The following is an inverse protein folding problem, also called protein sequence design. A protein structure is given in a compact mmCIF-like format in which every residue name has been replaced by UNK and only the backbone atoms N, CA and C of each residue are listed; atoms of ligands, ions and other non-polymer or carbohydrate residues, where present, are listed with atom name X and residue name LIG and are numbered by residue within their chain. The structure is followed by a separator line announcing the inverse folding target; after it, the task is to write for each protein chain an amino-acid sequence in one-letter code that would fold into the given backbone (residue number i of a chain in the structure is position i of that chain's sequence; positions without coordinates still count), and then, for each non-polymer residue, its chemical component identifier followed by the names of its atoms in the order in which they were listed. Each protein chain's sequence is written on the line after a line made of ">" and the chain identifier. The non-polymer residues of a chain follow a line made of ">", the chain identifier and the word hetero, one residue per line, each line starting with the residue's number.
data_IF_639532132245
#
_entry.id   IF_639532132245
#
_cell.length_a   1.000
_cell.length_b   1.000
_cell.length_c   1.000
_cell.angle_alpha   90.00
_cell.angle_beta   90.00
_cell.angle_gamma   90.00
#
_symmetry.space_group_name_H-M   'P 1'
#
loop_
_entity.id
_entity.type
_entity.pdbx_description
1 polymer ?
#
# COMPACT_ATOMS: atom_id res chain seq x y z
N UNK A 1 37.73 -10.65 11.22
CA UNK A 1 36.46 -10.62 11.32
C UNK A 1 35.84 -9.55 10.05
N UNK A 2 35.13 -9.86 8.99
CA UNK A 2 34.70 -9.02 8.18
C UNK A 2 33.23 -8.68 8.27
N UNK A 3 33.34 -7.44 9.15
CA UNK A 3 31.74 -7.01 8.64
C UNK A 3 31.06 -6.75 7.17
N UNK A 4 30.46 -8.20 6.98
CA UNK A 4 29.26 -7.74 5.92
C UNK A 4 28.21 -6.69 6.35
N UNK A 5 28.31 -5.21 5.71
CA UNK A 5 27.40 -4.67 6.10
C UNK A 5 26.68 -4.63 4.67
N UNK A 6 25.49 -5.31 5.78
CA UNK A 6 24.12 -5.76 4.60
C UNK A 6 23.59 -4.74 3.93
N UNK A 7 23.86 -4.02 2.78
CA UNK A 7 22.95 -2.97 2.09
C UNK A 7 21.79 -3.49 2.09
N UNK A 8 20.67 -2.73 2.42
CA UNK A 8 19.36 -3.29 1.28
C UNK A 8 19.52 -2.77 -0.10
N UNK A 9 19.27 -4.06 -0.67
CA UNK A 9 18.84 -3.57 -1.78
C UNK A 9 17.49 -2.78 -1.97
N UNK A 10 17.22 -1.51 -2.25
CA UNK A 10 16.33 -0.86 -2.19
C UNK A 10 15.53 -1.56 -3.72
N UNK A 11 14.86 -2.69 -3.87
CA UNK A 11 14.68 -2.74 -5.49
C UNK A 11 13.86 -1.52 -5.60
N UNK A 12 13.97 -0.54 -5.60
CA UNK A 12 12.79 0.48 -6.60
C UNK A 12 11.99 -0.02 -7.76
N UNK A 13 11.52 -1.12 -8.16
CA UNK A 13 10.91 -1.28 -8.92
C UNK A 13 9.77 -0.12 -9.46
N UNK A 14 10.73 0.75 -10.33
CA UNK A 14 9.93 1.33 -11.29
C UNK A 14 8.78 0.36 -11.88
N UNK A 15 7.50 0.33 -11.70
CA UNK A 15 6.64 -0.24 -12.32
C UNK A 15 6.68 0.11 -13.60
N UNK A 16 7.47 -0.67 -14.40
CA UNK A 16 7.17 -0.14 -15.98
C UNK A 16 5.94 -0.45 -16.21
N UNK A 17 5.33 0.75 -17.05
CA UNK A 17 3.79 1.32 -17.32
C UNK A 17 3.77 0.60 -18.20
N UNK A 18 4.22 -0.94 -18.41
CA UNK A 18 3.66 -2.11 -19.21
C UNK A 18 2.18 -1.74 -19.38
N UNK A 19 1.89 -0.88 -20.49
CA UNK A 19 0.38 -1.36 -21.26
C UNK A 19 -0.26 -0.70 -20.56
N UNK A 20 -0.79 0.35 -20.03
CA UNK A 20 -2.37 0.40 -19.60
C UNK A 20 -2.72 0.54 -20.72
N UNK A 21 -4.25 -0.30 -20.83
CA UNK A 21 -5.00 -0.26 -21.88
C UNK A 21 -5.35 1.01 -22.97
N UNK A 22 -4.67 0.59 -23.78
CA UNK A 22 -5.27 2.50 -24.92
C UNK A 22 -6.50 2.55 -24.97
N UNK A 23 -7.13 2.49 -23.97
CA UNK A 23 -8.55 2.43 -23.41
C UNK A 23 -8.16 4.38 -22.49
N UNK A 24 -7.09 3.99 -22.07
CA UNK A 24 -6.67 4.99 -20.70
C UNK A 24 -6.02 6.05 -21.82
N UNK A 25 -5.50 5.91 -22.64
CA UNK A 25 -4.68 7.02 -23.79
C UNK A 25 -5.84 7.83 -24.75
N UNK A 26 -7.05 7.50 -24.76
CA UNK A 26 -7.82 8.71 -25.47
C UNK A 26 -8.63 9.38 -24.45
N UNK A 27 -8.49 9.56 -23.27
CA UNK A 27 -9.11 10.73 -22.45
C UNK A 27 -8.47 11.62 -22.80
N UNK A 28 -9.40 12.64 -23.60
CA UNK A 28 -9.25 14.62 -23.53
C UNK A 28 -8.38 14.77 -22.46
N UNK A 29 -7.18 15.31 -22.16
CA UNK A 29 -6.34 15.90 -21.28
C UNK A 29 -6.81 16.77 -20.61
N UNK A 30 -8.59 17.33 -20.69
CA UNK A 30 -9.36 17.83 -19.63
C UNK A 30 -9.89 17.17 -18.93
N UNK A 31 -10.19 15.75 -18.91
CA UNK A 31 -10.88 14.54 -18.21
C UNK A 31 -9.57 13.54 -17.63
N UNK A 32 -8.64 13.96 -17.94
CA UNK A 32 -7.79 13.08 -16.98
C UNK A 32 -7.69 13.06 -15.34
N UNK A 33 -7.91 11.49 -15.09
CA UNK A 33 -8.22 11.03 -14.00
C UNK A 33 -7.08 11.89 -12.82
N UNK A 34 -7.89 12.57 -11.83
CA UNK A 34 -6.72 12.89 -10.61
C UNK A 34 -6.08 12.03 -9.75
N UNK A 35 -4.92 12.40 -9.97
CA UNK A 35 -4.10 11.30 -9.07
C UNK A 35 -3.97 11.72 -7.57
N UNK A 36 -3.85 10.71 -6.64
CA UNK A 36 -3.90 11.22 -5.23
C UNK A 36 -2.90 10.34 -4.64
N UNK A 37 -1.92 11.12 -4.34
CA UNK A 37 -0.78 10.17 -3.50
C UNK A 37 -0.97 10.15 -1.21
N UNK A 38 -0.58 9.27 -1.40
CA UNK A 38 -1.40 9.19 0.32
C UNK A 38 0.02 9.16 0.62
N UNK A 39 0.78 9.25 1.62
CA UNK A 39 1.92 8.84 2.49
C UNK A 39 1.06 8.30 3.81
N UNK A 40 1.51 7.38 4.22
CA UNK A 40 0.80 6.61 5.53
C UNK A 40 1.70 5.91 6.69
N UNK A 41 1.22 6.22 8.14
CA UNK A 41 1.83 5.51 8.76
C UNK A 41 0.74 4.13 9.38
N UNK A 42 0.64 2.71 9.10
CA UNK A 42 -0.03 2.22 9.85
C UNK A 42 -0.49 1.25 11.24
N UNK A 43 -1.02 1.25 11.45
CA UNK A 43 -0.98 -0.08 13.00
C UNK A 43 -1.60 -0.88 12.57
N UNK A 44 -0.68 -2.03 13.27
CA UNK A 44 -1.25 -3.81 12.37
C UNK A 44 -1.63 -4.94 13.73
N UNK A 45 -2.04 -5.95 13.68
CA UNK A 45 -2.61 -6.67 14.70
C UNK A 45 -1.32 -7.30 15.28
N UNK A 46 0.03 -6.84 15.02
CA UNK A 46 0.67 -6.53 15.93
C UNK A 46 1.67 -5.15 16.32
N UNK A 47 2.18 -5.18 17.24
CA UNK A 47 2.76 -4.09 18.11
C UNK A 47 4.03 -2.96 17.57
N UNK A 48 3.82 -3.22 15.87
CA UNK A 48 4.41 -2.30 14.85
C UNK A 48 4.05 -1.67 14.24
N UNK A 49 4.28 -0.36 14.13
CA UNK A 49 4.61 0.44 12.85
C UNK A 49 4.57 0.27 11.50
N UNK A 50 4.14 0.35 10.64
CA UNK A 50 4.11 0.59 9.09
C UNK A 50 4.23 1.91 8.61
N UNK A 51 5.65 2.51 7.62
CA UNK A 51 5.62 3.56 7.03
C UNK A 51 5.02 2.89 5.22
N UNK A 52 4.71 4.01 4.79
CA UNK A 52 4.55 3.54 3.42
C UNK A 52 4.16 4.78 2.47
N UNK A 53 3.50 4.36 1.50
CA UNK A 53 2.62 5.27 0.20
C UNK A 53 2.40 4.88 -0.59
N UNK A 54 0.52 5.25 -0.75
CA UNK A 54 -0.30 4.90 -1.77
C UNK A 54 -0.68 6.05 -2.65
N UNK A 55 -0.86 5.68 -3.97
CA UNK A 55 -0.87 6.62 -5.22
C UNK A 55 -2.52 5.81 -5.65
N UNK A 56 -2.99 6.56 -5.54
CA UNK A 56 -4.64 6.47 -6.46
C UNK A 56 -4.52 7.15 -8.10
N UNK A 57 -4.74 6.29 -8.46
CA UNK A 57 -5.71 6.88 -10.10
C UNK A 57 -6.87 6.80 -10.24
N UNK A 58 -7.57 7.63 -10.44
CA UNK A 58 -8.98 7.67 -10.52
C UNK A 58 -9.41 7.35 -12.16
N UNK A 59 -10.19 6.43 -11.98
CA UNK A 59 -10.51 5.67 -13.41
C UNK A 59 -12.36 6.29 -13.98
N UNK A 60 -13.22 6.52 -12.64
CA UNK A 60 -14.18 6.99 -13.23
C UNK A 60 -14.36 7.97 -11.58
N UNK A 61 -15.46 8.81 -11.53
CA UNK A 61 -15.56 9.64 -10.36
C UNK A 61 -15.88 8.68 -9.07
N UNK A 62 -16.45 7.45 -9.16
CA UNK A 62 -16.62 6.33 -7.70
C UNK A 62 -15.24 5.50 -8.22
N UNK A 63 -14.71 5.30 -9.26
CA UNK A 63 -13.74 4.20 -9.45
C UNK A 63 -12.55 4.29 -8.97
N UNK A 64 -11.65 4.02 -8.49
CA UNK A 64 -10.24 4.70 -8.22
C UNK A 64 -8.90 2.77 -8.12
N UNK A 65 -8.23 3.05 -9.35
CA UNK A 65 -6.78 2.09 -9.04
C UNK A 65 -5.94 2.49 -8.13
N UNK A 66 -5.28 2.10 -7.35
CA UNK A 66 -4.55 2.08 -5.77
C UNK A 66 -3.05 1.17 -6.12
N UNK A 67 -2.32 1.59 -6.23
CA UNK A 67 -0.78 0.96 -5.65
C UNK A 67 -0.15 1.08 -4.66
N UNK A 68 0.22 0.58 -3.89
CA UNK A 68 0.59 0.85 -2.37
C UNK A 68 2.02 0.21 -2.33
N UNK A 69 2.85 0.58 -1.36
CA UNK A 69 4.31 0.07 -1.34
C UNK A 69 4.58 0.05 0.77
N UNK A 70 3.99 -0.59 0.90
CA UNK A 70 4.71 -0.35 2.77
C UNK A 70 5.85 -0.96 3.38
N UNK A 71 6.27 -0.50 4.54
CA UNK A 71 7.88 -1.08 4.96
C UNK A 71 7.78 -1.06 6.70
N UNK A 72 8.16 -2.12 7.23
CA UNK A 72 8.00 -2.51 8.62
C UNK A 72 9.70 -3.03 8.93
N UNK A 73 10.13 -2.18 9.75
CA UNK A 73 11.55 -2.32 10.64
C UNK A 73 11.68 -3.48 11.62
N UNK A 74 10.62 -3.53 12.69
CA UNK A 74 10.45 -4.31 13.60
C UNK A 74 9.57 -5.41 13.89
N UNK A 75 9.54 -6.25 14.26
CA UNK A 75 11.15 -7.04 14.81
C UNK A 75 11.22 -8.29 13.59
N UNK A 76 10.50 -8.32 12.44
CA UNK A 76 10.38 -9.18 11.07
C UNK A 76 10.11 -8.14 10.65
N UNK A 77 11.39 -8.26 9.68
CA UNK A 77 10.99 -6.88 8.09
C UNK A 77 10.36 -7.72 7.15
N UNK A 78 9.37 -6.73 7.02
CA UNK A 78 8.28 -6.85 6.14
C UNK A 78 8.30 -5.33 5.10
N UNK A 79 8.33 -5.80 3.75
CA UNK A 79 7.86 -4.94 2.54
C UNK A 79 6.48 -6.07 2.29
N UNK A 80 5.79 -4.75 2.05
CA UNK A 80 4.18 -4.66 1.06
C UNK A 80 4.11 -4.14 0.05
N UNK A 81 3.87 -4.86 -1.40
CA UNK A 81 3.49 -4.16 -2.38
C UNK A 81 1.84 -4.64 -2.97
N UNK A 82 1.27 -3.71 -3.11
CA UNK A 82 -0.31 -4.00 -3.38
C UNK A 82 -0.60 -3.58 -4.27
N UNK A 83 -1.85 -3.41 -4.89
CA UNK A 83 -2.82 -3.05 -5.96
C UNK A 83 -4.13 -3.58 -5.52
N UNK A 84 -5.09 -2.63 -5.59
CA UNK A 84 -6.28 -2.50 -5.00
C UNK A 84 -7.51 -1.55 -5.92
N UNK A 85 -8.54 -2.34 -6.33
CA UNK A 85 -9.61 -1.39 -6.78
C UNK A 85 -10.19 -0.55 -5.15
N UNK A 86 -10.44 1.19 -5.65
CA UNK A 86 -11.29 1.85 -4.34
C UNK A 86 -12.61 2.08 -5.09
N UNK A 87 -13.61 2.10 -4.29
CA UNK A 87 -14.66 2.46 -4.33
C UNK A 87 -15.44 3.45 -3.72
N UNK A 88 -15.53 4.81 -4.28
CA UNK A 88 -16.23 5.68 -3.47
C UNK A 88 -17.38 5.86 -3.30
N UNK A 89 -17.92 5.94 -2.35
CA UNK A 89 -19.63 6.11 -1.59
C UNK A 89 -20.01 7.40 -1.63
N UNK A 90 -21.38 7.91 -1.35
CA UNK A 90 -22.15 8.84 -1.63
C UNK A 90 -21.50 9.77 -0.24
N UNK A 91 -21.15 10.72 -0.58
CA UNK A 91 -20.42 11.89 0.40
C UNK A 91 -20.97 11.85 1.46
N UNK A 92 -20.86 11.81 2.64
CA UNK A 92 -22.05 12.38 3.18
C UNK A 92 -21.13 13.57 4.42
N UNK A 93 -21.76 14.79 4.10
CA UNK A 93 -21.58 15.88 4.82
C UNK A 93 -20.05 16.09 3.70
N UNK A 94 -18.67 15.91 4.93
CA UNK A 94 -17.35 16.31 4.33
C UNK A 94 -16.74 14.94 4.12
N UNK A 95 -17.52 13.69 4.27
CA UNK A 95 -16.50 12.71 4.27
C UNK A 95 -16.78 11.85 3.19
N UNK A 96 -15.72 11.17 2.54
CA UNK A 96 -16.14 10.34 1.64
C UNK A 96 -16.29 9.07 2.35
N UNK A 97 -16.86 7.92 2.30
CA UNK A 97 -16.74 6.56 2.64
C UNK A 97 -15.99 5.93 1.25
N UNK A 98 -15.31 4.65 1.63
CA UNK A 98 -15.21 4.09 0.05
C UNK A 98 -14.89 2.62 0.60
N UNK A 99 -15.08 1.64 -0.32
CA UNK A 99 -14.32 0.19 0.20
C UNK A 99 -13.91 0.24 -0.63
N UNK A 100 -12.06 -0.83 -0.18
CA UNK A 100 -10.98 -1.28 -1.02
C UNK A 100 -11.11 -3.02 -1.17
N UNK A 101 -10.48 -3.28 -2.18
CA UNK A 101 -10.27 -4.74 -2.50
C UNK A 101 -9.18 -4.92 -3.31
N UNK A 102 -8.19 -5.77 -3.11
CA UNK A 102 -7.04 -6.27 -3.79
C UNK A 102 -6.00 -7.31 -3.53
N UNK A 103 -5.13 -7.34 -4.05
CA UNK A 103 -4.00 -8.46 -3.77
C UNK A 103 -2.56 -7.68 -4.24
N UNK A 104 -1.82 -8.57 -3.06
CA UNK A 104 -0.14 -7.83 -3.71
C UNK A 104 0.89 -9.08 -3.20
N UNK A 105 1.89 -8.62 -3.32
CA UNK A 105 2.69 -9.06 -2.80
C UNK A 105 3.46 -8.94 -1.25
N UNK A 106 3.79 -9.71 0.10
CA UNK A 106 4.17 -9.31 1.10
C UNK A 106 5.81 -10.47 1.28
N UNK A 107 6.48 -9.15 1.31
CA UNK A 107 7.65 -10.13 1.70
C UNK A 107 8.52 -10.07 3.38
N UNK A 108 8.67 -11.22 4.02
CA UNK A 108 9.40 -11.37 5.10
C UNK A 108 10.47 -11.43 5.06
N UNK A 109 11.65 -10.94 5.95
CA UNK A 109 12.95 -11.48 6.46
C UNK A 109 12.68 -11.20 8.25
N UNK A 110 12.75 -12.74 8.18
CA UNK A 110 13.28 -13.15 9.53
C UNK A 110 14.43 -13.12 10.10
N UNK A 111 15.14 -13.18 10.61
CA UNK A 111 16.81 -13.54 11.77
C UNK A 111 16.62 -14.26 12.70
N UNK A 112 16.97 -15.55 12.43
CA UNK A 112 17.06 -16.94 13.59
C UNK A 112 18.87 -16.95 13.94
N UNK A 113 18.77 -17.27 15.48
CA UNK A 113 20.15 -17.01 16.26
C UNK A 113 20.03 -18.59 15.99
N UNK A 114 21.36 -19.39 15.32
CA UNK A 114 21.81 -20.55 15.09
C UNK A 114 22.41 -20.86 16.50
N UNK A 115 22.40 -22.27 17.04
CA UNK A 115 23.05 -23.11 17.89
C UNK A 115 24.33 -22.41 17.97
N UNK A 116 25.17 -22.08 17.00
CA UNK A 116 26.79 -21.65 16.74
C UNK A 116 27.03 -20.14 17.26
N UNK A 117 25.85 -19.28 17.50
CA UNK A 117 25.66 -17.90 18.17
C UNK A 117 25.64 -17.20 16.28
N UNK A 118 25.61 -17.79 15.12
CA UNK A 118 25.55 -17.27 13.87
C UNK A 118 24.07 -16.83 13.59
N UNK A 119 23.53 -15.61 12.86
CA UNK A 119 22.42 -15.35 12.54
C UNK A 119 21.96 -16.08 11.36
N UNK A 120 21.03 -16.70 10.96
CA UNK A 120 20.33 -17.09 9.52
C UNK A 120 19.28 -16.26 9.47
N UNK A 121 19.85 -15.39 7.94
CA UNK A 121 18.55 -14.46 7.60
C UNK A 121 17.63 -15.69 6.33
N UNK A 122 16.21 -15.78 6.63
CA UNK A 122 15.58 -15.97 5.84
C UNK A 122 14.17 -15.00 5.22
N UNK A 123 14.29 -14.96 3.68
CA UNK A 123 13.53 -14.03 3.42
C UNK A 123 12.22 -15.07 2.48
N UNK A 124 10.84 -14.42 3.01
CA UNK A 124 9.55 -15.42 2.23
C UNK A 124 8.81 -14.66 1.83
N UNK A 125 8.44 -15.04 0.62
CA UNK A 125 7.59 -13.88 -0.08
C UNK A 125 5.95 -14.41 -0.61
N UNK A 126 4.78 -14.19 0.28
CA UNK A 126 3.73 -14.88 -0.28
C UNK A 126 3.12 -13.99 -1.00
N UNK A 127 2.16 -14.40 -1.68
CA UNK A 127 0.78 -13.72 -2.19
C UNK A 127 0.04 -13.54 -1.53
N UNK A 128 -0.50 -12.12 -0.99
CA UNK A 128 -1.93 -11.67 -0.85
C UNK A 128 -3.31 -11.35 -1.06
N UNK A 129 -4.33 -11.46 -0.49
CA UNK A 129 -5.27 -10.30 -0.92
C UNK A 129 -5.44 -9.72 0.15
N UNK A 130 -6.59 -8.48 -0.01
CA UNK A 130 -6.87 -7.84 0.73
C UNK A 130 -8.15 -7.02 0.26
N UNK A 131 -8.87 -6.72 1.38
CA UNK A 131 -10.30 -6.06 1.78
C UNK A 131 -10.09 -5.54 3.05
N UNK A 132 -11.09 -4.28 2.87
CA UNK A 132 -11.40 -3.32 3.72
C UNK A 132 -12.40 -2.28 3.22
N UNK A 133 -11.87 -0.61 3.99
CA UNK A 133 -12.42 0.19 3.52
C UNK A 133 -12.58 1.24 4.62
N UNK A 134 -12.37 2.54 4.15
CA UNK A 134 -12.44 3.96 5.06
C UNK A 134 -13.02 5.28 4.40
N UNK A 135 -12.06 5.88 5.15
CA UNK A 135 -12.78 7.54 4.70
C UNK A 135 -11.89 8.58 4.01
N UNK A 136 -12.23 9.20 3.36
CA UNK A 136 -11.64 10.58 3.22
C UNK A 136 -12.38 11.98 3.95
N UNK A 137 -11.38 12.65 4.46
CA UNK A 137 -11.94 14.11 4.57
C UNK A 137 -10.77 15.20 3.84
N UNK A 138 -11.42 16.07 3.33
CA UNK A 138 -10.93 16.88 2.42
C UNK A 138 -11.13 18.02 3.41
N UNK A 139 -9.61 18.30 3.73
CA UNK A 139 -9.61 19.23 4.58
C UNK A 139 -10.09 20.60 3.90
N UNK A 140 -8.51 20.71 2.41
CA UNK A 140 -8.81 21.80 1.92
C UNK A 140 -8.55 21.34 0.38
N UNK A 141 -8.50 22.34 -0.91
CA UNK A 141 -8.24 21.81 -2.11
C UNK A 141 -7.02 21.22 -1.96
N UNK A 142 -5.74 21.48 -1.44
CA UNK A 142 -4.78 20.88 -1.55
C UNK A 142 -4.28 19.56 -0.79
N UNK A 143 -5.06 19.13 0.17
CA UNK A 143 -5.11 18.17 0.78
C UNK A 143 -6.15 17.50 2.00
N UNK A 144 -6.09 16.72 2.12
CA UNK A 144 -7.02 15.79 3.05
C UNK A 144 -6.33 14.22 3.97
N UNK A 145 -7.44 14.12 4.93
CA UNK A 145 -6.91 13.24 5.57
C UNK A 145 -7.81 11.99 5.32
N UNK A 146 -6.80 10.45 5.56
CA UNK A 146 -7.26 9.53 4.83
C UNK A 146 -7.26 8.54 5.69
N UNK A 147 -8.29 7.51 6.43
CA UNK A 147 -8.45 6.71 7.54
C UNK A 147 -8.77 5.54 7.08
N UNK A 148 -8.18 4.32 7.19
CA UNK A 148 -8.89 3.14 6.46
C UNK A 148 -8.39 1.68 7.39
N UNK A 149 -9.22 1.12 7.26
CA UNK A 149 -8.87 -0.44 7.51
C UNK A 149 -9.04 -1.65 6.77
N UNK A 150 -8.20 -2.53 7.02
CA UNK A 150 -7.76 -3.46 5.89
C UNK A 150 -7.82 -5.00 6.09
N UNK A 151 -7.96 -5.66 6.15
CA UNK A 151 -7.79 -7.09 6.06
C UNK A 151 -6.81 -7.78 5.24
N UNK A 152 -5.44 -8.50 5.96
CA UNK A 152 -5.06 -8.84 4.42
C UNK A 152 -5.16 -10.77 4.95
N UNK A 153 -5.14 -11.30 4.06
CA UNK A 153 -4.75 -12.85 3.63
C UNK A 153 -3.78 -13.28 2.78
N UNK A 154 -2.79 -13.33 3.24
CA UNK A 154 -1.75 -14.54 2.62
C UNK A 154 -2.39 -15.84 2.11
N UNK A 155 -1.95 -16.04 0.77
CA UNK A 155 -1.82 -17.14 -0.18
C UNK A 155 -1.01 -18.17 0.27
N UNK A 156 -0.97 -19.40 0.81
CA UNK A 156 0.45 -20.18 0.89
C UNK A 156 0.12 -21.05 2.31
N UNK A 157 0.50 -21.95 2.25
CA UNK A 157 0.76 -22.43 3.50
C UNK A 157 1.25 -22.10 5.10
N UNK A 158 2.02 -21.39 4.76
CA UNK A 158 2.51 -20.71 6.58
C UNK A 158 2.44 -18.97 6.43
N UNK A 159 1.16 -18.41 5.23
CA UNK A 159 0.77 -17.17 5.19
C UNK A 159 -0.39 -17.12 6.35
N UNK A 160 -0.33 -16.25 7.23
CA UNK A 160 -1.57 -15.30 8.18
C UNK A 160 -2.05 -14.85 7.48
N UNK A 161 -3.30 -14.52 8.30
CA UNK A 161 -3.90 -13.08 7.97
C UNK A 161 -4.10 -11.94 9.24
N UNK A 162 -3.99 -10.64 8.94
CA UNK A 162 -3.67 -9.85 10.10
C UNK A 162 -4.67 -8.78 9.31
N UNK A 163 -4.74 -7.55 10.31
CA UNK A 163 -5.62 -6.04 9.66
C UNK A 163 -4.33 -4.93 10.25
N UNK A 164 -4.53 -4.07 9.10
CA UNK A 164 -3.85 -3.27 9.11
C UNK A 164 -5.00 -1.79 9.21
N UNK A 165 -4.71 -0.69 10.01
CA UNK A 165 -5.48 0.57 10.66
C UNK A 165 -4.27 1.42 9.34
N UNK A 166 -4.88 2.71 8.31
CA UNK A 166 -4.02 3.36 7.90
C UNK A 166 -4.64 4.46 8.25
N UNK A 167 -3.66 5.77 8.44
CA UNK A 167 -3.56 7.13 8.69
C UNK A 167 -2.78 8.25 7.91
N UNK A 168 -3.28 8.37 6.94
CA UNK A 168 -2.59 9.16 5.76
C UNK A 168 -2.95 10.55 5.40
N UNK A 169 -1.92 11.16 4.99
CA UNK A 169 -2.22 12.49 4.29
C UNK A 169 -2.63 12.52 2.84
N UNK A 170 -3.67 13.10 2.63
CA UNK A 170 -3.71 12.56 0.58
C UNK A 170 -3.39 14.03 0.26
N UNK A 171 -2.91 13.63 -0.93
CA UNK A 171 -2.29 14.97 -1.79
C UNK A 171 -2.87 14.94 -2.91
N UNK A 172 -3.89 15.73 -3.73
CA UNK A 172 -4.67 15.27 -5.03
C UNK A 172 -3.42 15.72 -5.90
N UNK A 173 -3.18 15.18 -6.97
CA UNK A 173 -2.26 15.66 -8.06
C UNK A 173 -2.97 15.81 -9.48
N UNK A 174 -2.09 16.43 -10.62
CA UNK A 174 -3.00 16.77 -12.27
C UNK A 174 -4.02 17.42 -11.67
N UNK A 175 -4.42 18.43 -10.69
CA UNK A 175 -5.25 19.15 -10.62
C UNK A 175 -4.81 20.59 -11.39
N UNK A 176 -4.85 21.39 -12.54
CA UNK A 176 -4.76 22.33 -13.42
C UNK A 176 -5.93 23.09 -12.48
#
# INVERSE_FOLDING_TARGET
>A
MKRQTLIPAVFVIVMATGGLPAAAQSADPENAAPVEITPYVSLGSFPSSNVGTAIAFRLTPKLSVESEIGYRHDPIGLLSMSASLLFDMPQIGRVTPYLAAGAGLEQYATASRLPDGAFASQQRTALAINAGGGLKVPVNDNWGIRSDARWFNGLGRDAGEHWRLYNGVTFPAGRR
#
